data_IF_614879054505
#
_entry.id   IF_614879054505
#
_cell.length_a   1.000
_cell.length_b   1.000
_cell.length_c   1.000
_cell.angle_alpha   90.00
_cell.angle_beta   90.00
_cell.angle_gamma   90.00
#
_symmetry.space_group_name_H-M   'P 1'
#
loop_
_entity.id
_entity.type
_entity.pdbx_description
1 polymer ?
#
# COMPACT_ATOMS: atom_id res chain seq x y z
N UNK A 1 -6.06 -6.32 -17.13
CA UNK A 1 -5.87 -7.68 -17.81
C UNK A 1 -6.37 -8.57 -17.62
N UNK A 2 -7.08 -8.72 -18.22
CA UNK A 2 -8.23 -10.12 -18.80
C UNK A 2 -7.54 -11.64 -19.34
N UNK A 3 -8.18 -12.31 -18.48
CA UNK A 3 -7.54 -14.05 -18.60
C UNK A 3 -7.10 -14.53 -20.22
N UNK A 4 -6.03 -13.91 -20.67
CA UNK A 4 -5.68 -14.76 -22.20
C UNK A 4 -5.33 -16.32 -22.32
N UNK A 5 -5.91 -16.98 -21.60
CA UNK A 5 -5.96 -18.27 -21.71
C UNK A 5 -4.77 -18.84 -21.08
N UNK A 6 -3.66 -18.10 -20.56
CA UNK A 6 -2.43 -18.79 -19.78
C UNK A 6 -2.87 -18.19 -18.24
N UNK A 7 -3.62 -17.29 -17.58
CA UNK A 7 -3.61 -17.30 -16.54
C UNK A 7 -5.24 -16.75 -16.37
N UNK A 8 -6.13 -17.77 -15.83
CA UNK A 8 -7.04 -18.11 -15.03
C UNK A 8 -7.38 -16.98 -13.81
N UNK A 9 -7.77 -15.80 -13.58
CA UNK A 9 -7.82 -15.24 -12.77
C UNK A 9 -9.24 -15.11 -12.42
N UNK A 10 -9.71 -15.78 -11.52
CA UNK A 10 -11.18 -16.03 -11.11
C UNK A 10 -11.41 -15.35 -10.06
N UNK A 11 -12.63 -14.84 -9.79
CA UNK A 11 -12.97 -14.41 -8.92
C UNK A 11 -13.06 -14.75 -7.18
N UNK A 12 -12.97 -16.29 -7.61
CA UNK A 12 -12.75 -17.23 -6.06
C UNK A 12 -11.06 -16.37 -5.68
N UNK A 13 -9.83 -16.73 -6.47
CA UNK A 13 -8.73 -15.44 -6.19
C UNK A 13 -8.45 -14.44 -5.66
N UNK A 14 -9.14 -13.43 -6.32
CA UNK A 14 -9.81 -12.19 -5.87
C UNK A 14 -10.28 -12.15 -3.96
N UNK A 15 -11.19 -12.72 -4.37
CA UNK A 15 -12.01 -13.10 -2.59
C UNK A 15 -10.90 -13.81 -2.11
N UNK A 16 -9.86 -14.33 -2.32
CA UNK A 16 -9.24 -15.38 -1.28
C UNK A 16 -7.73 -13.92 -0.85
N UNK A 17 -7.89 -13.25 -1.95
CA UNK A 17 -6.99 -12.50 -1.64
C UNK A 17 -7.00 -11.52 -1.27
N UNK A 18 -8.04 -10.91 -0.95
CA UNK A 18 -8.45 -9.47 0.10
C UNK A 18 -8.26 -10.55 0.91
N UNK A 19 -8.80 -11.61 1.24
CA UNK A 19 -8.46 -12.21 2.73
C UNK A 19 -6.93 -12.94 3.22
N UNK A 20 -6.09 -13.19 2.39
CA UNK A 20 -4.88 -13.16 2.18
C UNK A 20 -3.85 -11.76 2.85
N UNK A 21 -4.34 -10.76 2.47
CA UNK A 21 -4.16 -9.13 2.54
C UNK A 21 -3.97 -9.05 4.18
N UNK A 22 -5.02 -9.25 4.66
CA UNK A 22 -5.34 -8.96 6.70
C UNK A 22 -4.73 -10.29 7.09
N UNK A 23 -4.66 -11.10 6.64
CA UNK A 23 -3.98 -12.58 6.73
C UNK A 23 -2.06 -12.46 7.31
N UNK A 24 -1.42 -11.70 6.11
CA UNK A 24 -0.21 -11.45 5.59
C UNK A 24 0.21 -10.04 6.44
N UNK A 25 -1.08 -9.01 7.02
CA UNK A 25 -1.34 -7.88 7.74
C UNK A 25 -0.59 -8.67 9.63
N UNK A 26 -1.49 -9.21 9.72
CA UNK A 26 -1.27 -10.13 11.28
C UNK A 26 0.25 -10.89 11.17
N UNK A 27 0.49 -11.43 10.34
CA UNK A 27 1.50 -11.98 10.56
C UNK A 27 2.94 -10.87 10.56
N UNK A 28 3.16 -9.66 9.75
CA UNK A 28 3.55 -8.84 10.04
C UNK A 28 3.45 -7.96 11.17
N UNK A 29 2.69 -7.87 11.54
CA UNK A 29 2.76 -7.75 13.27
C UNK A 29 3.05 -8.54 14.43
N UNK A 30 2.84 -9.53 14.15
CA UNK A 30 3.57 -10.62 14.83
C UNK A 30 4.94 -10.93 15.05
N UNK A 31 5.56 -10.42 13.54
CA UNK A 31 7.39 -10.33 13.42
C UNK A 31 7.45 -9.30 13.85
N UNK A 32 7.19 -8.05 13.71
CA UNK A 32 8.02 -7.40 14.46
C UNK A 32 7.21 -6.83 15.70
N UNK A 33 5.87 -6.95 16.15
CA UNK A 33 5.95 -6.47 17.48
C UNK A 33 4.45 -5.82 17.53
N UNK A 34 3.27 -5.93 18.20
CA UNK A 34 2.14 -5.27 17.73
C UNK A 34 2.62 -3.61 18.73
N UNK A 35 3.38 -3.69 19.42
CA UNK A 35 3.82 -2.56 20.15
C UNK A 35 4.56 -1.50 19.53
N UNK A 36 5.27 -1.80 18.25
CA UNK A 36 6.39 -1.16 17.54
C UNK A 36 5.28 -0.70 16.28
N UNK A 37 3.96 -0.86 15.41
CA UNK A 37 3.76 -0.72 14.76
C UNK A 37 2.38 0.27 14.49
N UNK A 38 2.18 1.43 14.07
CA UNK A 38 1.22 2.34 13.63
C UNK A 38 0.83 2.36 12.15
N UNK A 39 -0.20 2.80 11.83
CA UNK A 39 -0.80 2.81 10.51
C UNK A 39 -1.38 4.09 10.17
N UNK A 40 -1.12 4.43 8.91
CA UNK A 40 -1.65 5.76 8.52
C UNK A 40 -2.28 5.74 6.74
N UNK A 41 -3.79 6.12 7.26
CA UNK A 41 -4.22 6.04 5.51
C UNK A 41 -4.25 7.40 5.36
N UNK A 42 -3.73 7.40 3.91
CA UNK A 42 -3.47 8.55 3.40
C UNK A 42 -4.93 8.24 2.44
N UNK A 43 -6.15 9.36 2.25
CA UNK A 43 -7.13 9.01 2.11
C UNK A 43 -7.17 10.35 1.06
N UNK A 44 -7.00 10.45 0.25
CA UNK A 44 -7.07 11.48 -0.30
C UNK A 44 -6.33 11.43 -2.17
N UNK A 45 -6.98 11.74 -3.32
CA UNK A 45 -6.66 11.66 -4.70
C UNK A 45 -7.71 10.10 -5.14
N UNK A 46 -8.52 9.73 -4.39
CA UNK A 46 -8.54 8.38 -4.28
C UNK A 46 -9.68 8.20 -5.48
N UNK A 47 -8.32 7.41 -6.88
CA UNK A 47 -9.31 7.03 -8.05
C UNK A 47 -9.51 4.91 -7.36
N UNK A 48 -10.20 5.12 -8.67
CA UNK A 48 -10.93 3.85 -8.86
C UNK A 48 -9.86 2.44 -8.79
N UNK A 49 -8.86 3.08 -9.53
CA UNK A 49 -7.75 2.74 -9.51
C UNK A 49 -6.77 2.09 -7.88
N UNK A 50 -6.08 0.44 -7.89
CA UNK A 50 -5.09 0.97 -6.88
C UNK A 50 -4.20 1.76 -7.74
N UNK A 51 -2.58 1.57 -6.55
CA UNK A 51 -1.47 2.26 -7.00
C UNK A 51 -0.63 1.88 -7.99
N UNK A 52 -0.73 0.22 -7.83
CA UNK A 52 -0.26 -0.51 -9.02
C UNK A 52 -0.67 -0.56 -10.17
N UNK A 53 -1.36 -0.02 -10.40
CA UNK A 53 -2.14 0.63 -12.06
C UNK A 53 -0.60 1.71 -12.29
N UNK A 54 -0.64 1.46 -13.72
CA UNK A 54 0.86 2.74 -14.15
C UNK A 54 -0.09 3.80 -14.68
N UNK A 55 -1.14 4.17 -14.58
CA UNK A 55 -2.07 5.25 -14.94
C UNK A 55 -3.32 5.80 -13.31
N UNK A 56 -3.19 7.13 -13.61
CA UNK A 56 -4.19 7.24 -12.72
C UNK A 56 -5.57 8.09 -13.14
N UNK A 57 -7.13 7.87 -12.80
CA UNK A 57 -7.95 8.28 -13.17
C UNK A 57 -8.04 9.89 -12.46
N UNK A 58 -9.36 10.36 -12.77
CA UNK A 58 -10.14 11.39 -12.02
C UNK A 58 -10.69 10.56 -10.44
N UNK A 59 -10.11 11.12 -9.73
CA UNK A 59 -10.69 10.33 -8.34
C UNK A 59 -12.28 10.32 -8.06
N UNK A 60 -12.95 9.09 -7.78
CA UNK A 60 -14.08 8.69 -7.71
C UNK A 60 -14.62 9.48 -6.06
N UNK A 61 -13.79 9.57 -5.28
CA UNK A 61 -14.22 9.90 -4.02
C UNK A 61 -13.74 11.89 -3.90
N UNK A 62 -13.49 12.76 -3.27
CA UNK A 62 -12.90 14.08 -2.57
C UNK A 62 -12.23 13.60 -2.00
N UNK A 63 -11.07 14.34 -1.15
CA UNK A 63 -10.43 14.09 -0.46
C UNK A 63 -10.71 13.75 1.46
N UNK A 64 -10.79 13.08 1.97
CA UNK A 64 -11.41 12.36 2.99
C UNK A 64 -10.61 12.73 4.19
N UNK A 65 -8.66 13.16 3.68
CA UNK A 65 -7.69 13.51 4.42
C UNK A 65 -7.00 12.13 5.30
N UNK A 66 -5.98 12.41 6.70
CA UNK A 66 -5.41 11.35 6.70
C UNK A 66 -5.94 11.02 8.53
N UNK A 67 -5.79 9.66 8.23
CA UNK A 67 -6.37 8.81 9.36
C UNK A 67 -5.21 8.48 9.77
N UNK A 68 -5.12 7.84 11.17
CA UNK A 68 -3.98 7.31 12.22
C UNK A 68 -4.55 6.28 13.14
N UNK A 69 -3.74 5.35 13.37
CA UNK A 69 -4.34 4.50 14.35
C UNK A 69 -3.16 3.30 14.26
N UNK A 70 -3.81 2.88 15.81
CA UNK A 70 -2.86 1.89 16.16
C UNK A 70 -3.45 0.07 15.68
N UNK A 71 -4.47 0.11 15.50
CA UNK A 71 -5.44 -0.98 15.10
C UNK A 71 -5.53 -0.74 13.19
N UNK A 72 -5.33 -1.50 12.51
CA UNK A 72 -5.43 -1.55 11.32
C UNK A 72 -6.86 -1.42 10.55
N UNK A 73 -7.71 -2.52 11.75
CA UNK A 73 -9.10 -3.17 11.13
C UNK A 73 -9.95 -1.77 11.42
N UNK A 74 -9.77 -1.30 12.41
CA UNK A 74 -10.48 0.25 12.83
C UNK A 74 -10.21 1.61 11.77
N UNK A 75 -8.71 1.35 11.56
CA UNK A 75 -8.76 2.40 10.28
C UNK A 75 -9.32 2.32 9.03
N UNK A 76 -8.49 0.77 8.66
CA UNK A 76 -9.59 0.98 7.16
C UNK A 76 -11.18 1.26 7.14
N UNK A 77 -11.83 0.71 8.21
CA UNK A 77 -13.22 0.65 8.35
C UNK A 77 -13.77 2.11 8.41
N UNK A 78 -12.67 2.79 9.08
CA UNK A 78 -13.63 4.53 9.14
C UNK A 78 -13.17 4.97 7.76
N UNK A 79 -12.09 4.60 7.27
CA UNK A 79 -11.92 5.24 5.54
C UNK A 79 -13.18 4.53 4.80
N UNK A 80 -13.29 3.25 5.01
CA UNK A 80 -14.23 2.93 4.32
C UNK A 80 -15.92 3.24 4.57
N UNK A 81 -16.19 3.78 5.30
CA UNK A 81 -17.33 4.62 6.17
C UNK A 81 -17.23 6.10 5.90
N UNK A 82 -16.36 7.04 5.75
CA UNK A 82 -16.17 8.09 5.05
C UNK A 82 -16.34 7.89 3.49
N UNK A 83 -15.72 7.07 2.54
CA UNK A 83 -15.82 6.93 1.23
C UNK A 83 -17.32 6.77 1.37
N UNK A 84 -17.66 6.07 1.77
CA UNK A 84 -19.81 5.64 1.83
C UNK A 84 -20.20 7.31 2.21
N UNK A 85 -19.87 7.71 3.08
CA UNK A 85 -20.46 9.38 3.37
C UNK A 85 -20.14 9.93 2.37
N UNK A 86 -19.23 10.12 1.98
CA UNK A 86 -18.81 11.01 0.59
C UNK A 86 -19.75 10.89 -0.33
N UNK A 87 -19.89 12.70 -0.91
CA UNK A 87 -20.33 12.71 -2.31
C UNK A 87 -19.36 12.19 -3.08
N UNK A 88 -19.80 11.23 -4.21
CA UNK A 88 -18.60 10.88 -5.50
C UNK A 88 -18.62 12.30 -6.08
N UNK A 89 -17.18 12.12 -7.41
CA UNK A 89 -16.66 13.55 -7.93
C UNK A 89 -17.44 13.35 -9.12
N UNK A 90 -18.18 14.56 -9.41
CA UNK A 90 -18.63 14.43 -10.82
C UNK A 90 -17.97 14.22 -11.94
N UNK A 91 -18.09 13.63 -12.83
CA UNK A 91 -16.96 13.54 -14.24
C UNK A 91 -16.23 12.44 -14.56
N UNK A 92 -16.03 11.53 -12.91
CA UNK A 92 -15.65 9.98 -12.75
C UNK A 92 -16.22 9.12 -12.99
N UNK A 93 -15.62 8.03 -12.58
CA UNK A 93 -16.40 6.70 -12.65
C UNK A 93 -17.35 6.57 -11.67
N UNK A 94 -17.42 7.69 -10.66
CA UNK A 94 -18.61 7.75 -9.61
C UNK A 94 -19.85 7.60 -10.78
N UNK A 95 -19.96 8.97 -11.46
CA UNK A 95 -20.96 9.14 -12.20
C UNK A 95 -21.50 8.09 -13.22
N UNK A 96 -20.38 7.40 -14.11
CA UNK A 96 -20.49 6.35 -15.27
C UNK A 96 -21.27 5.28 -13.70
N UNK A 97 -21.04 5.19 -13.28
CA UNK A 97 -21.72 3.79 -12.17
C UNK A 97 -22.49 4.40 -11.25
N UNK A 98 -23.11 5.36 -11.65
CA UNK A 98 -24.42 5.63 -10.52
C UNK A 98 -24.20 5.97 -8.94
N UNK A 99 -23.11 6.11 -8.56
CA UNK A 99 -22.58 6.03 -7.03
C UNK A 99 -22.34 7.35 -6.60
N UNK A 100 -22.90 8.66 -6.97
CA UNK A 100 -22.41 9.89 -6.61
C UNK A 100 -23.04 10.15 -5.48
N UNK A 101 -23.93 9.45 -4.78
CA UNK A 101 -24.43 9.99 -3.68
C UNK A 101 -24.03 9.34 -2.40
N UNK A 102 -24.20 10.26 -1.96
CA UNK A 102 -23.83 9.66 -0.14
C UNK A 102 -24.44 8.89 0.51
N UNK A 103 -24.07 7.24 1.04
CA UNK A 103 -23.90 6.21 1.26
C UNK A 103 -23.96 5.20 0.67
N UNK A 104 -23.69 4.99 -0.89
CA UNK A 104 -23.71 4.21 -1.88
C UNK A 104 -21.91 3.75 -1.58
N UNK A 105 -21.80 2.47 -1.69
CA UNK A 105 -20.38 2.05 -1.72
C UNK A 105 -19.34 2.40 -3.08
N UNK A 106 -18.58 3.03 -3.00
CA UNK A 106 -17.70 3.57 -4.07
C UNK A 106 -16.68 2.51 -4.38
N UNK A 107 -15.72 1.81 -3.36
CA UNK A 107 -15.22 1.09 -3.81
C UNK A 107 -15.50 -0.36 -4.40
N UNK A 108 -16.50 -1.19 -4.17
CA UNK A 108 -17.32 -1.96 -4.55
C UNK A 108 -17.42 -1.82 -5.94
N UNK A 109 -18.24 -0.95 -6.42
CA UNK A 109 -19.09 -0.75 -7.19
C UNK A 109 -18.24 0.09 -8.33
N UNK A 110 -17.39 1.00 -8.02
CA UNK A 110 -16.13 1.63 -9.11
C UNK A 110 -14.93 0.81 -8.97
N UNK A 111 -14.92 -0.78 -8.61
CA UNK A 111 -13.21 -1.55 -9.36
C UNK A 111 -12.95 -2.16 -10.41
N UNK A 112 -11.76 -1.52 -10.39
CA UNK A 112 -11.45 -2.01 -12.04
C UNK A 112 -11.03 -2.82 -12.63
N UNK A 113 -10.86 -4.16 -11.40
CA UNK A 113 -10.44 -5.73 -12.12
C UNK A 113 -11.70 -6.45 -12.18
N UNK A 114 -12.53 -5.86 -11.11
CA UNK A 114 -13.93 -7.22 -10.88
C UNK A 114 -14.88 -6.66 -9.96
N UNK A 115 -16.22 -5.80 -10.60
CA UNK A 115 -17.40 -5.36 -10.25
C UNK A 115 -18.05 -6.58 -9.43
N UNK A 116 -17.92 -6.59 -8.03
CA UNK A 116 -19.04 -7.49 -7.01
C UNK A 116 -17.92 -7.22 -6.16
N UNK A 117 -16.61 -7.45 -5.97
CA UNK A 117 -15.75 -7.50 -4.72
C UNK A 117 -16.20 -6.43 -3.31
N UNK A 118 -16.52 -7.45 -2.45
CA UNK A 118 -16.86 -6.97 -1.64
C UNK A 118 -16.27 -5.86 -0.70
N UNK A 119 -15.57 -4.91 -0.57
CA UNK A 119 -14.88 -3.53 0.49
C UNK A 119 -14.82 -4.39 1.75
N UNK A 120 -15.71 -4.88 1.91
CA UNK A 120 -16.12 -5.19 3.49
C UNK A 120 -15.19 -6.94 3.96
N UNK A 121 -14.43 -7.23 2.95
CA UNK A 121 -14.02 -8.70 3.00
C UNK A 121 -12.61 -8.95 3.77
N UNK A 122 -11.86 -7.92 3.73
CA UNK A 122 -10.64 -7.69 4.12
C UNK A 122 -10.97 -6.96 6.07
N UNK A 123 -11.87 -6.71 5.89
CA UNK A 123 -12.14 -5.97 7.58
C UNK A 123 -12.64 -6.94 8.04
N UNK A 124 -13.70 -7.76 7.55
CA UNK A 124 -14.41 -9.11 8.57
C UNK A 124 -13.30 -10.43 8.47
N UNK A 125 -12.36 -10.52 7.73
CA UNK A 125 -11.48 -11.45 7.91
C UNK A 125 -10.22 -10.83 8.92
N UNK A 126 -10.23 -9.33 8.85
CA UNK A 126 -9.04 -8.93 9.68
C UNK A 126 -9.91 -9.26 11.69
N UNK A 127 -11.23 -8.86 11.43
CA UNK A 127 -11.76 -8.88 12.91
C UNK A 127 -11.49 -10.43 13.05
N UNK A 128 -12.19 -11.22 12.10
CA UNK A 128 -12.24 -13.12 12.67
C UNK A 128 -10.54 -12.97 12.91
N UNK A 129 -9.97 -13.13 12.32
CA UNK A 129 -8.24 -13.44 12.85
C UNK A 129 -7.78 -13.00 14.05
N UNK A 130 -8.22 -12.14 14.69
CA UNK A 130 -8.17 -11.03 15.72
C UNK A 130 -7.27 -9.89 15.25
N UNK A 131 -6.94 -9.49 14.17
CA UNK A 131 -5.71 -8.71 13.90
C UNK A 131 -6.55 -7.31 14.39
N UNK A 132 -7.75 -6.40 14.58
CA UNK A 132 -8.05 -5.52 14.92
C UNK A 132 -9.52 -5.58 15.24
N UNK A 133 -10.45 -4.60 15.49
CA UNK A 133 -11.77 -4.15 15.76
C UNK A 133 -12.26 -3.31 14.49
N UNK A 134 -13.78 -3.75 14.08
CA UNK A 134 -14.47 -2.71 13.05
C UNK A 134 -14.59 -1.85 13.90
N UNK A 135 -15.07 -1.65 15.53
CA UNK A 135 -15.24 -0.69 16.62
C UNK A 135 -14.10 0.59 16.78
N UNK A 136 -14.80 2.02 16.52
CA UNK A 136 -13.96 3.14 16.36
C UNK A 136 -14.57 4.47 16.71
N UNK A 137 -13.81 4.84 17.26
CA UNK A 137 -14.11 6.33 17.50
C UNK A 137 -13.21 7.33 16.79
N UNK A 138 -14.04 8.53 15.93
CA UNK A 138 -13.17 9.04 15.44
C UNK A 138 -12.80 10.46 16.15
N UNK A 139 -11.42 11.17 16.96
CA UNK A 139 -10.89 11.87 17.47
C UNK A 139 -10.48 12.51 16.54
N UNK A 140 -10.68 14.09 16.19
CA UNK A 140 -10.01 15.05 15.56
C UNK A 140 -8.79 15.31 16.20
N UNK A 141 -8.32 15.31 15.17
CA UNK A 141 -6.63 16.06 15.55
C UNK A 141 -6.62 17.31 15.11
N UNK A 142 -6.75 18.65 16.34
CA UNK A 142 -6.19 19.81 16.00
C UNK A 142 -5.46 20.25 14.95
N UNK A 143 -5.98 21.29 14.23
CA UNK A 143 -4.81 21.78 13.18
C UNK A 143 -4.41 22.69 14.01
N UNK A 144 -2.67 22.25 13.69
CA UNK A 144 -1.58 23.09 14.13
C UNK A 144 -0.88 23.48 12.68
N UNK A 145 0.29 24.65 13.57
CA UNK A 145 0.66 25.56 12.45
C UNK A 145 2.37 24.52 11.79
N UNK A 146 2.08 24.99 10.63
CA UNK A 146 3.73 24.21 9.79
C UNK A 146 4.63 24.32 10.64
N UNK A 147 5.10 25.92 11.44
CA UNK A 147 6.02 25.73 12.62
C UNK A 147 5.84 24.50 13.59
N UNK A 148 4.96 24.30 13.78
CA UNK A 148 4.74 23.22 15.00
C UNK A 148 5.23 21.76 14.62
N UNK A 149 5.05 21.75 13.51
CA UNK A 149 6.44 20.34 12.59
C UNK A 149 7.72 20.73 11.99
N UNK A 150 7.93 22.01 12.64
CA UNK A 150 9.20 22.17 12.15
C UNK A 150 10.20 21.69 12.74
N UNK A 151 11.00 20.41 12.13
CA UNK A 151 11.94 19.93 13.48
C UNK A 151 13.48 20.73 12.55
N UNK A 152 14.08 20.91 14.24
CA UNK A 152 15.43 21.65 13.63
C UNK A 152 16.25 21.01 13.17
N UNK A 153 17.41 21.53 11.81
CA UNK A 153 17.94 20.51 11.21
C UNK A 153 18.84 19.94 11.63
N UNK A 154 19.35 18.49 11.92
CA UNK A 154 20.39 18.17 12.70
C UNK A 154 21.97 18.29 12.23
N UNK A 155 22.65 19.28 13.20
CA UNK A 155 23.80 19.74 12.39
C UNK A 155 24.39 18.55 12.22
N UNK A 156 24.78 17.79 12.51
CA UNK A 156 25.71 16.90 11.89
C UNK A 156 25.70 16.15 10.51
N UNK A 157 27.08 16.18 10.22
CA UNK A 157 27.11 15.08 8.78
C UNK A 157 26.09 13.72 8.59
N UNK A 158 25.47 13.89 8.09
CA UNK A 158 24.78 12.33 7.86
C UNK A 158 25.19 11.22 8.12
N UNK A 159 26.45 11.07 7.81
CA UNK A 159 27.39 10.09 7.91
C UNK A 159 27.33 9.45 9.35
N UNK A 160 27.50 10.43 10.01
CA UNK A 160 27.48 10.74 11.67
C UNK A 160 26.29 10.27 12.35
N UNK A 161 25.48 10.82 11.63
CA UNK A 161 24.07 10.86 12.45
C UNK A 161 23.22 9.30 11.99
N UNK A 162 23.46 8.54 10.78
CA UNK A 162 23.51 7.49 10.23
C UNK A 162 24.40 6.02 10.71
N UNK A 163 25.55 6.55 11.86
CA UNK A 163 26.66 6.17 11.81
C UNK A 163 26.36 4.38 12.33
N UNK A 164 24.98 3.90 12.91
CA UNK A 164 24.80 2.96 13.86
C UNK A 164 24.07 2.54 13.01
N UNK A 165 23.05 2.78 11.78
CA UNK A 165 22.48 2.21 10.90
C UNK A 165 23.06 1.82 9.81
N UNK A 166 24.21 2.18 9.35
CA UNK A 166 25.65 2.44 8.37
C UNK A 166 26.55 0.93 8.92
N UNK A 167 26.47 0.78 10.02
CA UNK A 167 27.29 -0.19 10.83
C UNK A 167 26.71 -1.65 11.16
N UNK A 168 24.98 -1.15 10.85
CA UNK A 168 24.29 -2.43 10.91
C UNK A 168 24.10 -3.12 9.75
N UNK A 169 24.16 -2.41 8.76
CA UNK A 169 23.26 -1.90 7.08
C UNK A 169 24.62 -1.74 6.33
N UNK A 170 26.10 -2.10 6.05
CA UNK A 170 26.68 -1.72 5.20
C UNK A 170 26.11 -1.72 3.82
N UNK A 171 26.03 -0.50 3.54
CA UNK A 171 25.28 -0.55 2.01
C UNK A 171 26.45 -1.02 0.89
N UNK A 172 28.02 -0.55 1.18
CA UNK A 172 28.57 -0.84 0.60
C UNK A 172 29.69 -1.59 1.79
N UNK A 173 29.75 -3.25 1.17
CA UNK A 173 30.24 -3.90 2.26
C UNK A 173 31.78 -4.70 1.57
N UNK A 174 32.29 -3.58 1.80
CA UNK A 174 34.11 -3.53 0.98
C UNK A 174 34.89 -4.74 2.15
N UNK A 175 34.41 -4.94 2.93
CA UNK A 175 35.24 -6.27 3.48
C UNK A 175 34.29 -7.81 3.19
N UNK A 176 33.38 -7.61 2.36
CA UNK A 176 33.05 -8.85 1.70
C UNK A 176 33.78 -9.73 0.28
N UNK A 177 34.09 -10.53 -0.27
CA UNK A 177 34.43 -11.06 -1.11
C UNK A 177 35.88 -10.72 -0.91
N UNK A 178 37.37 -10.90 0.14
CA UNK A 178 38.00 -10.63 -0.11
C UNK A 178 38.51 -9.06 -0.49
N UNK A 179 37.71 -8.21 0.02
CA UNK A 179 38.04 -6.48 -0.29
C UNK A 179 37.22 -5.81 -1.34
N UNK A 180 36.13 -7.17 -2.28
CA UNK A 180 35.77 -6.12 -3.37
C UNK A 180 34.03 -5.90 -3.44
N UNK A 181 33.64 -6.18 -1.95
CA UNK A 181 32.31 -5.35 -2.06
C UNK A 181 31.51 -6.52 -2.24
N UNK A 182 31.38 -6.74 -3.21
CA UNK A 182 30.25 -7.99 -4.00
C UNK A 182 30.91 -9.20 -5.08
N UNK A 183 30.59 -10.03 -4.98
CA UNK A 183 30.85 -11.12 -5.81
C UNK A 183 30.34 -10.73 -7.06
N UNK A 184 31.61 -10.85 -7.87
CA UNK A 184 32.21 -10.33 -9.45
C UNK A 184 33.46 -10.90 -9.98
N UNK A 185 33.16 -11.09 -10.87
CA UNK A 185 34.46 -11.84 -11.68
C UNK A 185 35.04 -10.28 -11.87
N UNK A 186 36.61 -11.10 -12.27
CA UNK A 186 37.83 -9.96 -12.30
C UNK A 186 37.84 -8.93 -13.60
N UNK A 187 37.32 -10.13 -14.38
CA UNK A 187 36.80 -9.85 -15.99
C UNK A 187 35.85 -10.27 -16.18
N UNK A 188 34.72 -9.28 -17.28
CA UNK A 188 33.69 -9.57 -17.86
C UNK A 188 34.28 -9.86 -19.37
N UNK A 189 33.51 -11.39 -19.47
CA UNK A 189 33.36 -11.35 -20.94
C UNK A 189 32.42 -11.16 -21.46
N UNK A 190 33.43 -10.42 -22.07
CA UNK A 190 32.10 -9.62 -23.43
C UNK A 190 31.24 -10.16 -24.40
N UNK A 191 32.08 -11.13 -24.81
CA UNK A 191 31.59 -11.99 -26.12
C UNK A 191 30.72 -12.49 -25.47
N UNK A 192 30.76 -13.41 -24.17
CA UNK A 192 29.56 -14.12 -23.36
C UNK A 192 28.19 -12.85 -23.20
N UNK A 193 28.32 -12.05 -22.90
CA UNK A 193 26.90 -11.81 -22.77
C UNK A 193 26.52 -10.78 -23.70
N UNK A 194 27.10 -10.40 -24.95
CA UNK A 194 27.20 -9.96 -26.32
C UNK A 194 26.66 -11.69 -27.27
N UNK A 195 26.49 -12.49 -26.60
CA UNK A 195 26.59 -13.48 -27.36
C UNK A 195 24.23 -13.42 -27.78
N UNK A 196 24.16 -13.22 -29.15
CA UNK A 196 22.72 -13.46 -30.11
C UNK A 196 22.34 -14.78 -29.53
N UNK A 197 21.35 -14.75 -28.47
CA UNK A 197 20.74 -16.40 -28.31
C UNK A 197 19.65 -16.69 -29.24
N UNK A 198 20.04 -17.08 -30.44
CA UNK A 198 19.16 -16.98 -31.24
C UNK A 198 17.34 -18.19 -30.71
N UNK A 199 16.51 -17.89 -30.30
CA UNK A 199 15.61 -18.11 -29.91
C UNK A 199 15.04 -19.18 -31.13
N UNK A 200 14.99 -20.34 -31.26
CA UNK A 200 14.24 -21.29 -31.93
C UNK A 200 13.25 -21.30 -31.63
N UNK A 201 12.29 -20.67 -31.35
CA UNK A 201 10.86 -21.64 -30.72
C UNK A 201 10.43 -22.63 -31.97
#
# INVERSE_FOLDING_TARGET
MCSRGILELSEEHFKAVNAAIADACLATIKAVGAGKVAFINLAIDISRGCDCLNYTDMPIIPDLGVFASYDPVAIDKACVDKAAESAGVPGSMAEDMDVLESGKRKFETCSPLLAGLSEETQLNTGEIIGLGTRQYELVPVAEKKMEDFAFSPDPRPVGVRLSQVFAKLQPFPYDWYEGKGFLREEEVDLEHVNTYYDDKR
#
